data_IF_450292036507
#
_entry.id   IF_450292036507
#
_cell.length_a   1.000
_cell.length_b   1.000
_cell.length_c   1.000
_cell.angle_alpha   90.00
_cell.angle_beta   90.00
_cell.angle_gamma   90.00
#
_symmetry.space_group_name_H-M   'P 1'
#
loop_
_entity.id
_entity.type
_entity.pdbx_description
1 polymer ?
#
# COMPACT_ATOMS: atom_id res chain seq x y z
N UNK A 1 4.23 9.18 -6.30
CA UNK A 1 2.81 9.39 -5.69
C UNK A 1 3.02 9.92 -4.42
N UNK A 2 2.00 10.28 -3.72
CA UNK A 2 1.33 11.43 -2.81
C UNK A 2 1.91 10.50 -1.29
N UNK A 3 1.97 10.58 -0.21
CA UNK A 3 2.71 9.96 0.61
C UNK A 3 1.01 9.58 1.48
N UNK A 4 0.36 10.55 1.72
CA UNK A 4 -1.32 10.28 2.28
C UNK A 4 -1.38 8.94 1.58
N UNK A 5 -1.52 9.46 0.03
CA UNK A 5 -2.15 7.45 -0.78
C UNK A 5 -1.21 6.42 -0.40
N UNK A 6 -0.31 6.44 -0.23
CA UNK A 6 0.27 5.31 0.38
C UNK A 6 -0.12 5.14 2.28
N UNK A 7 0.02 6.09 2.94
CA UNK A 7 -0.82 6.01 4.23
C UNK A 7 -2.15 5.12 4.41
N UNK A 8 -3.01 5.99 3.61
CA UNK A 8 -4.44 5.34 3.55
C UNK A 8 -4.34 4.13 2.94
N UNK A 9 -3.91 3.51 1.93
CA UNK A 9 -3.27 1.72 1.31
C UNK A 9 -3.04 1.04 3.16
N UNK A 10 -1.59 1.53 3.33
CA UNK A 10 -1.08 0.49 4.29
C UNK A 10 -1.83 0.67 5.42
N UNK A 11 -2.62 1.91 5.78
CA UNK A 11 -3.73 1.82 7.00
C UNK A 11 -5.09 0.79 6.55
N UNK A 12 -5.29 0.72 5.68
CA UNK A 12 -6.88 -0.05 4.30
C UNK A 12 -6.24 -1.31 4.71
N UNK A 13 -4.93 -1.94 4.28
CA UNK A 13 -4.42 -3.11 4.28
C UNK A 13 -4.03 -3.74 5.71
N UNK A 14 -3.47 -2.70 6.50
CA UNK A 14 -2.68 -3.81 7.23
C UNK A 14 -4.17 -3.57 8.95
N UNK A 15 -5.11 -2.78 8.87
CA UNK A 15 -6.02 -2.25 9.88
C UNK A 15 -5.14 -1.49 10.99
N UNK A 16 -4.43 -0.66 10.30
CA UNK A 16 -3.91 0.41 11.00
C UNK A 16 -2.58 -0.41 12.16
N UNK A 17 -2.14 -1.57 11.56
CA UNK A 17 -0.77 -2.67 12.20
C UNK A 17 -1.18 -3.44 13.08
N UNK A 18 -2.57 -3.79 13.09
CA UNK A 18 -3.31 -4.63 14.10
C UNK A 18 -4.34 -5.97 13.24
N UNK A 19 -3.33 -6.39 12.06
CA UNK A 19 -3.29 -7.42 10.82
C UNK A 19 -2.83 -8.44 11.43
N UNK A 20 -2.89 -9.90 11.21
CA UNK A 20 -2.58 -10.59 11.86
C UNK A 20 -1.21 -11.07 11.06
N UNK A 21 -1.07 -11.14 9.62
CA UNK A 21 -0.03 -10.94 9.00
C UNK A 21 0.95 -10.31 9.64
N UNK A 22 0.86 -9.01 10.03
CA UNK A 22 1.46 -8.38 11.04
C UNK A 22 2.14 -8.90 11.90
N UNK A 23 1.33 -9.04 12.70
CA UNK A 23 1.38 -9.78 14.15
C UNK A 23 2.12 -11.09 14.20
N UNK A 24 2.49 -11.86 13.03
CA UNK A 24 3.32 -12.94 12.72
C UNK A 24 4.26 -12.54 12.05
N UNK A 25 4.48 -11.70 11.65
CA UNK A 25 6.24 -11.40 11.41
C UNK A 25 6.21 -11.01 9.66
N UNK A 26 5.03 -10.61 9.29
CA UNK A 26 5.14 -10.27 7.79
C UNK A 26 5.74 -9.55 6.67
N UNK A 27 5.98 -7.77 7.98
CA UNK A 27 6.44 -7.39 7.41
C UNK A 27 5.88 -6.36 6.09
N UNK A 28 4.90 -6.80 5.72
CA UNK A 28 3.96 -6.39 4.44
C UNK A 28 2.94 -5.26 4.73
N UNK A 29 3.18 -4.19 4.17
CA UNK A 29 1.88 -3.17 4.73
C UNK A 29 1.21 -2.93 3.76
N UNK A 30 1.69 -3.66 2.79
CA UNK A 30 0.28 -3.82 1.23
C UNK A 30 -0.23 -5.50 1.28
N UNK A 31 0.15 -6.48 1.83
CA UNK A 31 -0.73 -7.37 1.80
C UNK A 31 -0.20 -8.18 0.48
N UNK A 32 0.94 -8.47 -0.11
CA UNK A 32 1.52 -8.36 -1.45
C UNK A 32 1.14 -10.18 -1.37
N UNK A 33 0.54 -10.89 -2.08
CA UNK A 33 0.52 -12.04 -2.22
C UNK A 33 2.08 -12.55 -2.39
N UNK A 34 2.38 -13.96 -2.29
CA UNK A 34 3.32 -14.73 -2.89
C UNK A 34 2.64 -15.86 -3.60
N UNK A 35 3.44 -15.50 -4.63
CA UNK A 35 3.06 -16.77 -5.70
C UNK A 35 4.09 -17.89 -6.05
N UNK A 36 5.60 -17.31 -5.55
CA UNK A 36 6.80 -18.19 -5.43
C UNK A 36 7.10 -18.80 -4.66
N UNK A 37 6.90 -20.13 -4.20
CA UNK A 37 7.45 -21.28 -3.36
C UNK A 37 8.74 -21.10 -2.85
N UNK A 38 9.34 -20.21 -3.55
CA UNK A 38 11.30 -19.72 -3.40
C UNK A 38 11.43 -18.70 -1.89
N UNK A 39 10.11 -17.87 -2.30
CA UNK A 39 10.28 -16.96 -1.64
C UNK A 39 9.40 -17.45 0.22
N UNK A 40 10.06 -15.98 1.34
CA UNK A 40 9.94 -16.68 2.68
C UNK A 40 8.00 -15.67 2.56
N UNK A 41 7.22 -16.47 2.88
CA UNK A 41 5.49 -16.08 3.38
C UNK A 41 4.84 -16.74 4.37
N UNK A 42 3.70 -16.17 4.63
CA UNK A 42 3.01 -16.58 5.38
C UNK A 42 1.43 -17.21 4.99
N UNK A 43 1.08 -18.13 5.75
CA UNK A 43 -0.36 -18.53 4.65
C UNK A 43 -1.57 -18.24 5.25
N UNK A 44 -2.39 -17.93 4.69
CA UNK A 44 -3.57 -17.48 5.06
C UNK A 44 -4.56 -18.51 5.69
N UNK A 45 -5.05 -18.51 7.20
CA UNK A 45 -5.91 -19.21 8.16
C UNK A 45 -7.17 -19.86 7.51
N UNK A 46 -7.85 -19.61 6.37
CA UNK A 46 -8.78 -19.75 5.90
C UNK A 46 -9.22 -19.74 4.28
N UNK A 47 -7.79 -19.99 3.92
CA UNK A 47 -7.63 -20.23 2.18
C UNK A 47 -6.19 -20.31 2.16
N UNK A 48 -5.46 -20.81 0.42
CA UNK A 48 -5.00 -21.34 0.13
C UNK A 48 -3.74 -19.92 -0.03
N UNK A 49 -4.31 -18.93 0.35
CA UNK A 49 -3.30 -17.70 0.03
C UNK A 49 -2.14 -17.22 1.12
N UNK A 50 -0.91 -16.72 0.18
CA UNK A 50 -0.09 -16.82 1.22
C UNK A 50 0.70 -15.20 1.00
N UNK A 51 0.57 -14.57 1.51
CA UNK A 51 1.37 -13.21 2.34
C UNK A 51 2.71 -13.47 2.12
N UNK A 52 3.63 -12.30 1.51
CA UNK A 52 5.01 -12.40 1.55
C UNK A 52 5.71 -11.92 2.52
N UNK A 53 6.53 -12.47 2.68
CA UNK A 53 7.25 -11.88 3.97
C UNK A 53 8.43 -10.84 3.65
N UNK A 54 8.36 -10.11 3.87
CA UNK A 54 9.92 -9.33 4.15
C UNK A 54 10.33 -9.18 4.98
N UNK A 55 12.00 -8.54 5.01
CA UNK A 55 12.87 -8.56 5.77
C UNK A 55 12.79 -7.39 7.00
N UNK A 56 11.92 -5.80 6.00
CA UNK A 56 11.88 -4.92 6.63
C UNK A 56 10.65 -4.57 6.09
N UNK A 57 10.07 -3.56 7.25
CA UNK A 57 8.29 -2.58 6.64
C UNK A 57 9.25 -1.92 5.21
N UNK A 58 10.08 -1.18 5.02
CA UNK A 58 10.32 -0.62 4.28
C UNK A 58 10.43 -1.30 3.06
N UNK A 59 11.23 -2.47 2.52
CA UNK A 59 11.03 -3.05 1.51
C UNK A 59 9.92 -3.55 0.81
N UNK A 60 8.89 -3.75 1.60
CA UNK A 60 7.52 -4.02 0.94
C UNK A 60 7.11 -2.13 0.46
N UNK A 61 7.31 -1.51 1.01
CA UNK A 61 7.23 -0.22 0.37
C UNK A 61 7.84 0.21 -1.15
N UNK A 62 9.28 -0.08 -0.63
CA UNK A 62 9.65 -0.33 -1.69
C UNK A 62 9.45 -1.25 -2.77
N UNK A 63 9.04 -2.34 -2.89
CA UNK A 63 8.52 -3.00 -4.06
C UNK A 63 7.18 -2.42 -4.51
N UNK A 64 6.12 -1.25 -3.47
CA UNK A 64 5.09 -1.01 -4.19
C UNK A 64 5.61 0.23 -5.07
N UNK A 65 6.70 0.62 -4.41
CA UNK A 65 7.48 2.17 -5.33
C UNK A 65 8.01 1.55 -6.62
N UNK A 66 8.69 0.27 -6.76
CA UNK A 66 8.84 -0.09 -7.99
C UNK A 66 8.45 -0.47 -8.83
N UNK A 67 6.94 -1.40 -8.47
CA UNK A 67 5.59 -1.52 -9.80
C UNK A 67 5.11 -0.21 -9.94
N UNK A 68 5.15 0.99 -9.19
CA UNK A 68 4.53 1.97 -9.91
C UNK A 68 5.45 2.81 -10.40
N UNK A 69 6.52 2.64 -10.39
CA UNK A 69 7.69 3.07 -11.29
C UNK A 69 7.82 2.59 -13.13
N UNK A 70 7.77 0.61 -13.03
CA UNK A 70 8.63 -0.29 -13.59
C UNK A 70 7.67 -1.27 -14.46
N UNK A 71 6.35 -1.13 -13.91
CA UNK A 71 5.46 -2.19 -13.77
C UNK A 71 4.24 -2.26 -14.69
N UNK A 72 4.69 -2.76 -16.35
CA UNK A 72 3.64 -2.17 -17.31
C UNK A 72 2.30 -2.20 -16.84
N UNK A 73 1.81 -3.53 -15.72
CA UNK A 73 0.12 -3.00 -15.82
C UNK A 73 -0.10 -1.22 -14.74
N UNK A 74 1.25 -0.63 -14.35
CA UNK A 74 1.09 0.63 -13.64
C UNK A 74 1.00 1.70 -14.31
N UNK A 75 1.18 1.45 -15.59
CA UNK A 75 1.20 2.63 -16.78
C UNK A 75 0.37 3.59 -16.50
N UNK A 76 -1.25 3.61 -16.36
CA UNK A 76 -2.66 4.05 -15.81
C UNK A 76 -2.24 4.77 -14.51
N UNK A 77 -1.26 4.00 -13.51
CA UNK A 77 -1.23 4.67 -12.64
C UNK A 77 -0.16 5.71 -12.89
N UNK A 78 0.72 5.43 -13.33
CA UNK A 78 1.96 6.72 -13.80
C UNK A 78 1.13 7.97 -14.45
N UNK A 79 0.22 7.57 -15.30
CA UNK A 79 -0.27 8.60 -16.26
C UNK A 79 -1.14 9.58 -15.44
N UNK A 80 -1.76 9.27 -14.35
CA UNK A 80 -2.39 9.66 -13.15
C UNK A 80 -1.56 10.69 -12.21
N UNK A 81 -0.48 10.08 -12.25
CA UNK A 81 0.31 10.86 -11.18
C UNK A 81 1.01 11.62 -11.71
N UNK A 82 1.06 12.03 -13.33
CA UNK A 82 1.41 12.95 -13.64
C UNK A 82 0.51 13.88 -13.99
N UNK A 83 -0.67 13.58 -14.22
CA UNK A 83 -2.17 14.60 -14.15
C UNK A 83 -1.92 15.35 -13.08
N UNK A 84 -1.89 14.85 -12.25
CA UNK A 84 -2.00 15.24 -10.55
C UNK A 84 -1.15 16.56 -10.55
N UNK A 85 0.24 16.09 -10.87
CA UNK A 85 1.42 16.71 -10.57
C UNK A 85 1.58 17.99 -11.43
N UNK A 86 0.46 18.15 -12.53
CA UNK A 86 0.40 19.17 -13.20
C UNK A 86 -0.75 19.84 -12.78
N UNK A 87 -1.41 19.73 -12.10
CA UNK A 87 -2.69 20.65 -11.58
C UNK A 87 -4.20 19.80 -12.20
N UNK A 88 -3.73 19.03 -13.38
CA UNK A 88 -5.22 18.46 -14.03
C UNK A 88 -5.92 16.89 -13.33
N UNK A 89 -5.27 16.45 -12.48
CA UNK A 89 -6.02 15.16 -12.06
C UNK A 89 -6.54 14.89 -10.56
N UNK A 90 -6.19 14.22 -9.79
CA UNK A 90 -6.98 14.33 -7.97
C UNK A 90 -6.56 12.94 -7.82
N UNK A 91 -6.20 12.65 -6.10
CA UNK A 91 -5.50 11.43 -5.37
C UNK A 91 -6.56 10.49 -5.57
N UNK A 92 -8.29 10.73 -5.84
CA UNK A 92 -8.91 9.98 -6.40
C UNK A 92 -8.73 9.16 -7.14
N UNK A 93 -8.56 9.72 -8.55
CA UNK A 93 -8.45 9.31 -9.93
C UNK A 93 -6.94 8.58 -9.45
N UNK A 94 -5.75 8.53 -8.53
CA UNK A 94 -4.80 7.77 -8.91
C UNK A 94 -5.16 6.62 -7.86
N UNK A 95 -6.38 6.69 -7.19
CA UNK A 95 -6.65 5.69 -6.42
C UNK A 95 -7.21 4.16 -6.91
N UNK A 96 -7.87 5.09 -8.23
CA UNK A 96 -9.19 4.68 -9.35
C UNK A 96 -7.83 3.88 -10.04
N UNK A 97 -6.45 4.30 -10.32
CA UNK A 97 -6.35 3.50 -11.70
C UNK A 97 -5.16 2.43 -10.75
N UNK A 98 -4.94 2.98 -9.31
CA UNK A 98 -4.31 1.35 -8.62
C UNK A 98 -5.39 0.15 -8.40
N UNK A 99 -6.45 0.46 -8.28
CA UNK A 99 -7.65 -0.52 -8.29
C UNK A 99 -7.35 -1.61 -9.43
N UNK A 100 -7.54 -0.51 -10.57
CA UNK A 100 -7.44 -1.41 -11.75
C UNK A 100 -5.96 -2.22 -12.12
N UNK A 101 -5.43 -1.80 -11.73
CA UNK A 101 -3.75 -2.94 -11.82
C UNK A 101 -4.59 -4.25 -11.12
N UNK A 102 -5.44 -4.84 -10.36
CA UNK A 102 -5.48 -6.19 -10.09
C UNK A 102 -4.69 -5.98 -8.76
N UNK A 103 -4.74 -5.13 -8.26
CA UNK A 103 -4.33 -4.72 -6.59
C UNK A 103 -4.67 -5.50 -5.62
N UNK A 104 -6.11 -5.03 -5.83
CA UNK A 104 -7.27 -5.75 -4.88
C UNK A 104 -8.48 -6.28 -5.81
N UNK A 105 -8.55 -7.32 -5.40
CA UNK A 105 -9.68 -8.50 -5.66
C UNK A 105 -10.84 -7.85 -5.58
N UNK A 106 -11.23 -7.05 -4.60
CA UNK A 106 -12.27 -6.24 -3.76
C UNK A 106 -12.57 -4.97 -4.52
N UNK A 107 -14.09 -5.45 -5.26
CA UNK A 107 -14.09 -4.08 -6.19
C UNK A 107 -14.59 -3.14 -5.33
N UNK A 108 -14.88 -3.17 -3.44
CA UNK A 108 -14.98 -1.62 -2.38
C UNK A 108 -13.49 -1.24 -2.11
N UNK A 109 -12.52 -1.70 -2.40
CA UNK A 109 -11.18 -1.06 -2.54
C UNK A 109 -11.03 -0.18 -2.36
N UNK A 110 -11.44 0.77 -3.54
CA UNK A 110 -10.57 2.11 -3.82
C UNK A 110 -11.62 3.00 -3.16
N UNK A 111 -13.13 2.79 -3.05
CA UNK A 111 -13.95 3.35 -1.79
C UNK A 111 -13.37 3.46 -0.52
N UNK A 112 -12.95 2.31 0.04
CA UNK A 112 -12.54 2.13 0.99
C UNK A 112 -10.59 3.06 1.17
N UNK A 113 -10.26 2.82 0.45
CA UNK A 113 -8.70 3.54 0.75
C UNK A 113 -9.72 5.00 0.47
N UNK A 114 -10.18 5.36 -0.67
CA UNK A 114 -10.71 6.87 -0.76
C UNK A 114 -11.20 7.86 0.56
N UNK A 115 -12.05 6.68 1.09
CA UNK A 115 -12.61 6.85 2.64
C UNK A 115 -11.84 7.36 3.94
N UNK A 116 -10.83 6.66 4.02
CA UNK A 116 -9.35 6.29 4.87
C UNK A 116 -8.59 8.04 3.95
N UNK A 117 -8.52 8.31 2.96
CA UNK A 117 -7.64 9.46 2.39
C UNK A 117 -8.60 10.80 2.66
N UNK A 118 -9.81 10.81 2.92
CA UNK A 118 -10.56 12.14 3.49
C UNK A 118 -11.24 12.37 4.50
N UNK A 119 -11.18 10.94 4.99
CA UNK A 119 -11.51 11.44 6.82
C UNK A 119 -10.17 11.89 7.49
N UNK A 120 -10.40 12.75 8.74
CA UNK A 120 -9.76 12.95 9.54
C UNK A 120 -8.94 11.81 10.26
N UNK A 121 -8.11 11.48 10.29
CA UNK A 121 -7.22 10.87 11.06
C UNK A 121 -7.49 10.93 12.53
N UNK A 122 -8.10 10.22 13.30
CA UNK A 122 -8.55 10.35 14.63
C UNK A 122 -7.27 9.80 15.57
N UNK A 123 -7.31 10.40 16.76
CA UNK A 123 -6.11 9.74 17.85
C UNK A 123 -6.01 8.27 17.92
N UNK A 124 -7.29 7.82 17.73
CA UNK A 124 -6.89 6.66 17.49
C UNK A 124 -5.95 5.43 16.97
N UNK A 125 -5.40 5.92 15.43
CA UNK A 125 -4.80 5.58 15.06
C UNK A 125 -3.26 6.32 14.68
N UNK A 126 -3.43 7.21 15.96
CA UNK A 126 -2.10 8.47 15.82
C UNK A 126 -0.92 7.36 16.02
N UNK A 127 -0.56 6.78 17.31
CA UNK A 127 0.70 5.71 17.17
C UNK A 127 0.83 4.83 15.82
N UNK A 128 0.00 4.36 15.19
CA UNK A 128 0.03 3.61 13.90
C UNK A 128 0.33 4.61 13.08
N UNK A 129 -0.12 5.07 12.58
CA UNK A 129 0.30 6.47 11.99
C UNK A 129 1.36 7.08 12.00
N UNK A 130 1.82 7.30 13.16
CA UNK A 130 3.52 8.29 13.47
C UNK A 130 4.61 7.06 12.66
N UNK A 131 4.10 5.71 13.10
CA UNK A 131 5.51 4.42 12.93
C UNK A 131 5.27 4.63 11.03
N UNK A 132 3.80 4.56 10.49
CA UNK A 132 4.08 4.64 9.40
C UNK A 132 4.97 5.69 8.39
N UNK A 133 4.07 6.93 8.72
CA UNK A 133 4.65 8.41 8.19
C UNK A 133 6.64 8.07 8.89
N UNK A 134 6.59 7.94 9.99
CA UNK A 134 8.11 7.55 10.22
C UNK A 134 8.89 6.82 8.57
N UNK A 135 8.59 5.44 8.13
CA UNK A 135 8.91 4.49 7.56
C UNK A 135 9.30 5.43 5.87
N UNK A 136 7.78 6.08 5.94
CA UNK A 136 7.79 6.82 4.49
C UNK A 136 8.96 8.03 4.59
N UNK A 137 8.95 9.15 5.61
CA UNK A 137 10.28 10.06 5.76
C UNK A 137 11.26 9.54 5.87
N UNK A 138 11.54 8.38 6.24
CA UNK A 138 12.93 8.03 6.42
C UNK A 138 13.17 6.95 5.23
N UNK A 139 12.42 6.43 5.07
CA UNK A 139 12.22 5.56 3.65
C UNK A 139 12.77 5.83 2.35
N UNK A 140 12.53 4.78 1.80
CA UNK A 140 12.97 5.10 -0.12
C UNK A 140 12.76 5.66 -0.83
N UNK A 141 11.01 6.53 -0.46
CA UNK A 141 10.39 7.47 -1.28
C UNK A 141 11.42 9.03 -0.52
N UNK A 142 11.83 9.43 0.02
CA UNK A 142 12.45 10.62 0.60
C UNK A 142 14.30 10.52 0.28
N UNK A 143 14.95 9.79 -0.39
CA UNK A 143 16.33 9.42 -0.53
C UNK A 143 16.13 9.86 -2.09
N UNK A 144 15.33 10.87 -2.58
CA UNK A 144 15.96 11.74 -3.80
C UNK A 144 16.93 12.84 -3.70
#
# INVERSE_FOLDING_TARGET
>A
IPNDIILAINGGETGWGSSGFLKRGSKNLFNFQSFNDKEESIAAQNSNAKIKKFKTEEDSIKQFLDWVENKDSYSGVREEIKLYNEGEGSKERIIDAIAKTGFAEDKKWSGKIKSILNKRIDGKHKKELQKLATILFTGPQNKN
#
